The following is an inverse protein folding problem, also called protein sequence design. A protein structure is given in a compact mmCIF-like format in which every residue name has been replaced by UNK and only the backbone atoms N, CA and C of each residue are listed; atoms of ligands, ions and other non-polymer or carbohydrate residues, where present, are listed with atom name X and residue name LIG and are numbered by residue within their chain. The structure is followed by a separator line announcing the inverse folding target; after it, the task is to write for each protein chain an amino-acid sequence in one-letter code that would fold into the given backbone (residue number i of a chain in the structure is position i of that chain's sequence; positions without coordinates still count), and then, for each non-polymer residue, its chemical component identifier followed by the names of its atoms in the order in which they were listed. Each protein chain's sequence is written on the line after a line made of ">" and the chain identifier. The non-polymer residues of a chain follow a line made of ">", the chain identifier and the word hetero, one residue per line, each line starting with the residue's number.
data_IF_086705908563
#
_entry.id   IF_086705908563
#
_cell.length_a   1.000
_cell.length_b   1.000
_cell.length_c   1.000
_cell.angle_alpha   90.00
_cell.angle_beta   90.00
_cell.angle_gamma   90.00
#
_symmetry.space_group_name_H-M   'P 1'
#
loop_
_entity.id
_entity.type
_entity.pdbx_description
1 polymer ?
#
# COMPACT_ATOMS: atom_id res chain seq x y z
N UNK A 1 19.33 -3.94 20.84
CA UNK A 1 20.27 -4.21 19.75
C UNK A 1 19.70 -3.39 18.46
N UNK A 2 20.43 -2.20 18.00
CA UNK A 2 19.91 -2.24 16.66
C UNK A 2 20.77 -2.66 15.58
N UNK A 3 19.52 -3.90 14.99
CA UNK A 3 20.03 -4.31 13.84
C UNK A 3 20.66 -3.79 12.74
N UNK A 4 21.78 -3.96 12.47
CA UNK A 4 22.57 -3.48 11.04
C UNK A 4 21.57 -4.43 9.78
N UNK A 5 21.41 -3.84 8.82
CA UNK A 5 21.01 -4.28 7.75
C UNK A 5 21.88 -3.96 6.19
N UNK A 6 22.27 -4.89 5.72
CA UNK A 6 23.27 -3.84 4.44
C UNK A 6 22.11 -4.49 3.25
N UNK A 7 22.40 -3.40 2.41
CA UNK A 7 20.84 -3.48 1.06
C UNK A 7 21.83 -2.94 0.17
N UNK A 8 21.76 -3.22 -1.09
CA UNK A 8 22.31 -2.79 -2.07
C UNK A 8 20.79 -1.89 -2.81
N UNK A 9 21.57 -0.95 -3.14
CA UNK A 9 20.51 0.60 -3.70
C UNK A 9 20.94 0.43 -5.41
N UNK A 10 21.85 -0.35 -6.18
CA UNK A 10 22.06 0.38 -7.43
C UNK A 10 22.69 1.71 -7.09
N UNK A 11 23.08 1.78 -8.23
CA UNK A 11 23.92 3.41 -8.70
C UNK A 11 23.04 4.63 -8.72
N UNK A 12 22.19 4.91 -9.46
CA UNK A 12 21.02 5.92 -9.26
C UNK A 12 20.33 6.13 -7.69
N UNK A 13 20.04 5.09 -7.04
CA UNK A 13 19.94 5.75 -5.68
C UNK A 13 20.93 5.95 -4.63
N UNK A 14 22.07 5.87 -4.68
CA UNK A 14 23.20 6.12 -4.15
C UNK A 14 23.64 7.65 -4.42
N UNK A 15 23.80 7.40 -5.51
CA UNK A 15 24.15 8.98 -6.05
C UNK A 15 22.91 10.06 -5.84
N UNK A 16 21.41 9.81 -5.60
CA UNK A 16 20.30 10.33 -4.91
C UNK A 16 20.47 11.14 -3.56
N UNK A 17 21.15 9.48 -2.48
CA UNK A 17 21.53 9.79 -1.33
C UNK A 17 22.79 10.60 -1.17
N UNK A 18 23.88 10.56 -2.05
CA UNK A 18 25.22 11.14 -1.64
C UNK A 18 25.02 12.53 -1.63
N UNK A 19 24.03 13.15 -2.85
CA UNK A 19 23.28 14.84 -3.43
C UNK A 19 22.57 15.16 -1.48
N UNK A 20 21.80 13.91 -0.69
CA UNK A 20 20.80 14.43 -0.02
C UNK A 20 21.82 14.82 1.23
N UNK A 21 23.17 14.32 1.37
CA UNK A 21 23.80 14.04 2.47
C UNK A 21 24.71 15.52 1.87
N UNK A 22 25.08 15.87 1.10
CA UNK A 22 26.23 16.88 0.72
C UNK A 22 25.38 18.57 0.71
N UNK A 23 23.70 17.93 0.68
CA UNK A 23 23.02 19.17 0.67
C UNK A 23 23.10 19.63 2.88
N UNK A 24 23.31 19.10 3.48
CA UNK A 24 23.48 19.29 4.56
C UNK A 24 22.41 19.04 5.43
N UNK A 25 21.05 18.44 4.71
CA UNK A 25 20.05 17.91 5.49
C UNK A 25 20.42 16.57 6.22
N UNK A 26 20.68 15.83 5.67
CA UNK A 26 21.54 14.59 6.29
C UNK A 26 22.55 14.14 6.72
N UNK A 27 22.95 13.40 7.62
CA UNK A 27 24.36 13.22 8.13
C UNK A 27 24.80 11.83 7.77
N UNK A 28 23.90 10.72 7.56
CA UNK A 28 24.48 9.61 7.58
C UNK A 28 23.25 9.19 6.46
N UNK A 29 23.54 7.90 5.66
CA UNK A 29 22.64 7.05 4.36
C UNK A 29 21.64 6.29 5.00
N UNK A 30 22.02 5.72 6.69
CA UNK A 30 21.17 5.52 7.22
C UNK A 30 20.30 6.01 8.02
N UNK A 31 20.37 7.62 8.11
CA UNK A 31 19.01 8.68 8.31
C UNK A 31 18.67 8.90 6.71
N UNK A 32 18.64 8.76 6.09
CA UNK A 32 18.07 9.06 4.31
C UNK A 32 17.20 7.87 4.61
N UNK A 33 17.67 6.61 4.47
CA UNK A 33 16.97 5.34 4.26
C UNK A 33 15.90 5.11 5.25
N UNK A 34 15.75 5.44 6.59
CA UNK A 34 15.15 5.32 7.89
C UNK A 34 13.51 6.46 7.54
N UNK A 35 13.91 7.53 6.75
CA UNK A 35 12.79 8.85 6.42
C UNK A 35 12.27 7.73 5.10
N UNK A 36 12.97 7.83 4.34
CA UNK A 36 12.68 7.17 3.40
C UNK A 36 11.65 6.34 2.94
N UNK A 37 11.67 5.21 4.48
CA UNK A 37 11.16 3.84 4.67
C UNK A 37 9.61 4.59 5.49
N UNK A 38 9.73 5.86 6.21
CA UNK A 38 8.75 6.04 6.97
C UNK A 38 8.04 6.86 6.04
N UNK A 39 8.18 7.50 5.33
CA UNK A 39 7.43 8.20 4.23
C UNK A 39 6.58 7.33 3.26
N UNK A 40 7.43 5.74 2.49
CA UNK A 40 6.63 5.48 2.36
C UNK A 40 5.42 4.27 2.57
N UNK A 41 5.49 4.07 3.96
CA UNK A 41 4.57 3.50 5.15
C UNK A 41 3.73 4.24 5.30
N UNK A 42 3.70 6.04 5.43
CA UNK A 42 2.77 6.61 5.25
C UNK A 42 2.24 6.64 3.82
N UNK A 43 2.52 6.59 2.85
CA UNK A 43 2.08 6.92 1.65
C UNK A 43 1.12 5.77 1.21
N UNK A 44 1.51 4.53 1.92
CA UNK A 44 1.27 3.06 1.84
C UNK A 44 -0.17 3.39 2.70
N UNK A 45 -0.35 3.68 3.98
CA UNK A 45 -1.59 3.48 4.87
C UNK A 45 -2.53 4.67 4.31
N UNK A 46 -2.08 5.93 3.72
CA UNK A 46 -3.33 6.34 3.10
C UNK A 46 -3.50 6.21 2.05
N UNK A 47 -2.97 5.05 0.83
CA UNK A 47 -3.70 4.48 -0.06
C UNK A 47 -4.27 3.69 0.24
N UNK A 48 -4.07 2.79 0.93
CA UNK A 48 -5.46 1.70 1.39
C UNK A 48 -6.62 2.43 2.18
N UNK A 49 -6.55 3.42 2.48
CA UNK A 49 -7.66 4.32 3.17
C UNK A 49 -8.49 4.98 1.76
N UNK A 50 -7.71 5.34 1.01
CA UNK A 50 -8.47 5.86 -0.13
C UNK A 50 -8.91 4.16 -1.19
N UNK A 51 -8.41 3.29 -1.01
CA UNK A 51 -9.05 2.28 -1.93
C UNK A 51 -10.66 1.51 -0.94
N UNK A 52 -10.52 2.05 0.01
CA UNK A 52 -11.69 1.36 0.98
C UNK A 52 -12.65 2.32 0.74
N UNK A 53 -12.44 3.57 0.78
CA UNK A 53 -13.31 5.13 0.38
C UNK A 53 -14.08 4.58 -0.93
N UNK A 54 -12.88 4.19 -1.94
CA UNK A 54 -13.28 3.77 -3.35
C UNK A 54 -14.57 2.69 -3.11
N UNK A 55 -14.54 1.64 -2.55
CA UNK A 55 -15.03 0.60 -2.81
C UNK A 55 -16.47 0.62 -1.83
N UNK A 56 -16.34 1.82 -0.86
CA UNK A 56 -17.54 1.79 -0.25
C UNK A 56 -18.55 2.80 -0.93
N UNK A 57 -17.78 4.30 -1.59
CA UNK A 57 -18.51 4.71 -2.44
C UNK A 57 -18.78 4.07 -3.69
N UNK A 58 -18.40 2.90 -4.40
CA UNK A 58 -18.78 2.00 -5.64
C UNK A 58 -19.89 1.67 -5.34
N UNK A 59 -20.19 0.67 -3.66
CA UNK A 59 -20.89 -0.15 -3.39
C UNK A 59 -22.05 1.42 -3.18
N UNK A 60 -22.20 2.24 -2.20
CA UNK A 60 -23.56 2.79 -1.80
C UNK A 60 -23.78 3.09 -3.60
N UNK A 61 -23.31 3.47 -4.55
CA UNK A 61 -23.26 3.76 -6.09
C UNK A 61 -24.17 2.82 -6.45
N UNK A 62 -23.50 1.27 -6.02
CA UNK A 62 -24.26 0.60 -6.76
C UNK A 62 -25.93 0.24 -6.70
N UNK A 63 -26.77 1.16 -6.04
CA UNK A 63 -28.13 1.20 -6.29
C UNK A 63 -28.17 0.87 -4.76
N UNK A 64 -29.95 0.23 -4.59
CA UNK A 64 -30.53 -0.62 -3.48
C UNK A 64 -30.17 -1.57 -2.79
N UNK A 65 -29.83 -1.82 -1.50
CA UNK A 65 -29.85 -2.68 -0.94
C UNK A 65 -30.67 -3.66 -1.48
N UNK A 66 -30.68 -5.03 -1.91
CA UNK A 66 -31.41 -5.65 -2.03
C UNK A 66 -31.47 -7.08 -0.42
N UNK A 67 -32.66 -7.29 -0.66
CA UNK A 67 -32.49 -8.97 0.74
C UNK A 67 -31.90 -9.89 0.17
N UNK A 68 -30.38 -10.09 1.04
CA UNK A 68 -29.42 -11.59 0.33
C UNK A 68 -29.92 -12.16 1.18
N UNK A 69 -30.29 -13.59 0.95
CA UNK A 69 -30.56 -14.80 1.20
C UNK A 69 -29.05 -15.66 1.02
N UNK A 70 -28.12 -16.10 1.85
CA UNK A 70 -27.22 -16.68 1.41
C UNK A 70 -26.93 -18.11 1.11
N UNK A 71 -28.30 -19.16 1.65
CA UNK A 71 -28.95 -20.30 1.06
C UNK A 71 -29.05 -20.26 -0.72
N UNK A 72 -30.19 -19.45 -0.43
CA UNK A 72 -30.34 -18.99 -2.24
C UNK A 72 -29.31 -18.73 -2.92
N UNK A 73 -28.48 -17.72 -2.44
CA UNK A 73 -27.22 -17.21 -3.35
C UNK A 73 -26.44 -18.54 -3.45
N UNK A 74 -25.98 -19.04 -2.98
CA UNK A 74 -25.12 -20.05 -2.84
C UNK A 74 -25.36 -21.38 -3.78
N UNK A 75 -27.05 -21.78 -3.96
CA UNK A 75 -27.45 -22.35 -5.20
C UNK A 75 -27.20 -22.16 -6.18
N UNK A 76 -27.14 -20.35 -6.53
CA UNK A 76 -27.47 -20.21 -7.82
C UNK A 76 -25.77 -20.18 -8.13
N UNK A 77 -25.05 -19.86 -7.63
CA UNK A 77 -23.53 -20.07 -7.77
C UNK A 77 -23.43 -21.08 -8.35
N UNK A 78 -23.60 -21.94 -7.56
CA UNK A 78 -23.60 -23.66 -7.68
C UNK A 78 -23.39 -24.51 -9.49
N UNK A 79 -25.19 -23.95 -8.92
CA UNK A 79 -25.71 -24.17 -10.44
C UNK A 79 -24.95 -23.50 -11.39
N UNK A 80 -24.79 -22.49 -11.30
CA UNK A 80 -23.88 -21.52 -12.89
C UNK A 80 -22.53 -21.84 -13.37
N UNK A 81 -21.77 -22.63 -11.95
CA UNK A 81 -20.45 -23.55 -12.08
C UNK A 81 -20.59 -24.50 -13.04
N UNK A 82 -21.77 -25.45 -13.20
CA UNK A 82 -21.78 -26.55 -13.38
C UNK A 82 -22.28 -26.74 -15.54
N UNK A 83 -21.90 -25.80 -15.94
CA UNK A 83 -21.54 -25.46 -17.50
C UNK A 83 -21.03 -25.81 -17.85
#
# INVERSE_FOLDING_TARGET
>A
MARTMTVDLGDELREFIESLIESGDYRTQSEVIRESLRLLREKQAESRLQALRDMLAEGLSSGEAQPWEKDAFLRKVKAGIRK
#
